data_IF_136775706489
#
_entry.id   IF_136775706489
#
_cell.length_a   1.000
_cell.length_b   1.000
_cell.length_c   1.000
_cell.angle_alpha   90.00
_cell.angle_beta   90.00
_cell.angle_gamma   90.00
#
_symmetry.space_group_name_H-M   'P 1'
#
loop_
_entity.id
_entity.type
_entity.pdbx_description
1 polymer ?
#
# COMPACT_ATOMS: atom_id res chain seq x y z
N UNK A 1 0.75 1.38 -16.35
CA UNK A 1 -0.40 2.03 -15.63
C UNK A 1 -0.55 2.23 -14.44
N UNK A 2 -1.48 3.34 -14.39
CA UNK A 2 -1.82 4.20 -13.05
C UNK A 2 -3.12 3.80 -12.46
N UNK A 3 -2.57 3.63 -11.09
CA UNK A 3 -3.70 3.55 -10.13
C UNK A 3 -4.32 4.73 -9.16
N UNK A 4 -5.47 4.95 -8.93
CA UNK A 4 -5.57 6.10 -8.30
C UNK A 4 -5.82 6.07 -7.08
N UNK A 5 -5.26 6.81 -5.72
CA UNK A 5 -6.12 6.51 -4.36
C UNK A 5 -6.36 7.59 -3.86
N UNK A 6 -7.58 7.82 -3.45
CA UNK A 6 -7.69 8.97 -2.33
C UNK A 6 -7.46 8.70 -0.96
N UNK A 7 -6.57 9.68 -0.51
CA UNK A 7 -6.35 9.70 1.12
C UNK A 7 -8.09 9.59 1.74
N UNK A 8 -7.54 9.04 2.84
CA UNK A 8 -8.88 8.78 3.79
C UNK A 8 -8.29 10.20 5.09
N UNK A 9 -9.37 10.69 5.14
CA UNK A 9 -9.36 11.49 6.37
C UNK A 9 -9.84 10.88 7.45
N UNK A 10 -10.84 9.72 7.52
CA UNK A 10 -11.46 9.42 9.00
C UNK A 10 -11.88 8.02 9.22
N UNK A 11 -12.06 7.15 8.14
CA UNK A 11 -12.43 6.20 8.48
C UNK A 11 -12.03 4.46 8.06
N UNK A 12 -11.20 4.23 9.49
CA UNK A 12 -10.92 2.88 9.00
C UNK A 12 -12.03 1.57 8.32
N UNK A 13 -13.03 2.07 8.29
CA UNK A 13 -14.37 1.01 8.75
C UNK A 13 -14.67 0.83 7.27
N UNK A 14 -14.61 1.88 6.57
CA UNK A 14 -15.59 2.47 5.04
C UNK A 14 -14.65 1.59 3.78
N UNK A 15 -15.53 0.73 3.26
CA UNK A 15 -14.83 0.41 1.76
C UNK A 15 -14.65 1.58 1.00
N UNK A 16 -13.58 1.79 0.07
CA UNK A 16 -13.05 2.85 -0.72
C UNK A 16 -12.40 2.09 -2.19
N UNK A 17 -13.07 2.72 -3.08
CA UNK A 17 -12.26 2.44 -4.40
C UNK A 17 -10.98 2.57 -4.59
N UNK A 18 -10.19 1.89 -5.71
CA UNK A 18 -8.77 2.53 -6.43
C UNK A 18 -9.40 2.53 -7.84
N UNK A 19 -8.85 3.48 -8.56
CA UNK A 19 -9.63 4.00 -9.91
C UNK A 19 -7.87 3.61 -11.03
N UNK A 20 -8.74 3.63 -11.99
CA UNK A 20 -7.57 3.91 -13.20
C UNK A 20 -8.17 5.01 -13.75
N UNK A 21 -7.19 5.32 -14.67
CA UNK A 21 -6.88 6.70 -15.19
C UNK A 21 -8.17 7.42 -15.96
N UNK A 22 -9.17 6.23 -16.28
CA UNK A 22 -10.48 6.22 -17.31
C UNK A 22 -10.73 6.70 -16.02
N UNK A 23 -11.06 6.42 -14.65
CA UNK A 23 -12.27 6.70 -14.36
C UNK A 23 -12.74 5.12 -13.36
N UNK A 24 -12.30 3.96 -14.09
CA UNK A 24 -13.17 2.67 -13.79
C UNK A 24 -12.23 2.55 -12.41
N UNK A 25 -13.28 1.41 -11.53
CA UNK A 25 -13.09 1.24 -10.42
C UNK A 25 -12.39 0.07 -10.93
N UNK A 26 -10.50 -0.21 -10.60
CA UNK A 26 -9.70 -1.25 -10.42
C UNK A 26 -9.88 -2.23 -9.39
N UNK A 27 -10.09 -1.87 -7.67
CA UNK A 27 -9.87 -2.43 -7.01
C UNK A 27 -10.93 -1.72 -6.07
N UNK A 28 -11.44 -2.71 -5.03
CA UNK A 28 -12.06 -2.19 -3.88
C UNK A 28 -11.29 -2.62 -2.23
N UNK A 29 -11.33 -1.24 -1.55
CA UNK A 29 -10.15 -1.96 -0.30
C UNK A 29 -11.63 -2.03 0.79
N UNK A 30 -11.70 -2.99 1.83
CA UNK A 30 -12.84 -2.79 2.75
C UNK A 30 -11.78 -3.58 4.14
N UNK A 31 -11.69 -1.88 5.43
CA UNK A 31 -11.26 -2.02 6.75
C UNK A 31 -12.11 -2.95 7.09
N UNK A 32 -11.50 -3.68 8.02
CA UNK A 32 -11.73 -4.41 9.23
C UNK A 32 -11.35 -4.24 10.75
N UNK A 33 -11.63 -4.09 11.78
CA UNK A 33 -11.53 -4.44 12.86
C UNK A 33 -11.36 -5.58 13.12
N UNK A 34 -9.61 -6.09 13.42
CA UNK A 34 -9.32 -7.19 14.44
C UNK A 34 -8.09 -6.93 15.47
N UNK A 35 -7.46 -7.40 15.43
CA UNK A 35 -6.29 -7.34 16.66
C UNK A 35 -5.38 -6.19 15.88
N UNK A 36 -5.65 -5.24 15.37
CA UNK A 36 -4.75 -4.21 14.25
C UNK A 36 -5.41 -4.19 13.07
N UNK A 37 -5.15 -3.29 11.99
CA UNK A 37 -5.97 -2.79 10.72
C UNK A 37 -6.00 -4.02 10.37
N UNK A 38 -6.73 -4.32 9.43
CA UNK A 38 -6.99 -5.61 8.93
C UNK A 38 -7.46 -4.52 7.02
N UNK A 39 -6.83 -4.75 5.62
CA UNK A 39 -7.31 -4.45 4.89
C UNK A 39 -7.29 -5.67 4.01
N UNK A 40 -9.06 -5.44 3.41
CA UNK A 40 -8.56 -6.51 2.64
C UNK A 40 -9.04 -5.82 0.84
N UNK A 41 -8.61 -6.59 0.13
CA UNK A 41 -8.68 -5.89 -1.52
C UNK A 41 -9.44 -6.70 -1.94
N UNK A 42 -10.54 -6.46 -2.82
CA UNK A 42 -11.56 -6.83 -3.71
C UNK A 42 -11.02 -6.54 -5.55
N UNK A 43 -11.15 -7.50 -6.44
CA UNK A 43 -11.09 -6.92 -7.80
C UNK A 43 -12.33 -6.40 -7.98
N UNK A 44 -12.81 -5.91 -9.71
CA UNK A 44 -13.97 -5.16 -10.05
C UNK A 44 -14.90 -6.15 -9.92
N UNK A 45 -14.28 -7.72 -9.69
CA UNK A 45 -15.97 -8.68 -9.61
C UNK A 45 -15.83 -8.93 -8.30
N UNK A 46 -15.77 -8.82 -7.56
CA UNK A 46 -15.97 -8.90 -5.89
C UNK A 46 -15.39 -9.98 -5.75
N UNK A 47 -13.96 -10.57 -6.16
CA UNK A 47 -13.33 -11.42 -5.18
C UNK A 47 -12.16 -10.82 -4.24
N UNK A 48 -11.94 -11.52 -3.55
CA UNK A 48 -10.47 -11.16 -2.89
C UNK A 48 -9.17 -11.66 -3.23
N UNK A 49 -8.47 -10.58 -3.53
CA UNK A 49 -7.45 -10.46 -4.31
C UNK A 49 -6.20 -10.34 -3.62
N UNK A 50 -6.21 -9.90 -2.39
CA UNK A 50 -5.18 -9.62 -1.37
C UNK A 50 -5.44 -8.96 -0.29
N UNK A 51 -4.71 -8.96 1.23
CA UNK A 51 -4.81 -8.49 2.56
C UNK A 51 -3.98 -8.01 3.09
N UNK A 52 -3.84 -7.05 3.64
CA UNK A 52 -2.73 -6.13 4.27
C UNK A 52 -3.07 -6.55 5.94
N UNK A 53 -2.44 -7.06 6.52
CA UNK A 53 -2.67 -7.07 8.40
C UNK A 53 -1.62 -6.81 9.16
N UNK A 54 -2.22 -5.70 10.13
CA UNK A 54 -1.04 -5.08 10.92
C UNK A 54 -1.37 -5.64 11.84
N UNK A 55 -0.17 -6.40 12.37
CA UNK A 55 0.53 -6.71 13.60
C UNK A 55 0.65 -6.30 14.60
N UNK A 56 -0.29 -6.15 15.96
CA UNK A 56 -0.14 -5.03 17.25
C UNK A 56 1.39 -5.69 18.40
N UNK A 57 1.21 -6.80 18.30
CA UNK A 57 2.20 -7.28 19.50
C UNK A 57 3.72 -7.30 18.91
N UNK A 58 4.22 -6.84 17.65
CA UNK A 58 5.32 -6.65 17.43
C UNK A 58 6.08 -4.87 18.43
N UNK A 59 7.54 -5.07 18.70
CA UNK A 59 7.98 -3.89 19.10
C UNK A 59 7.90 -2.52 18.09
N UNK A 60 8.12 -3.35 16.89
CA UNK A 60 7.76 -1.90 15.70
C UNK A 60 6.69 -3.00 14.86
N UNK A 61 5.95 -1.28 14.54
CA UNK A 61 4.67 -2.13 13.10
C UNK A 61 5.26 -2.81 12.37
N UNK A 62 4.55 -4.21 11.69
CA UNK A 62 4.60 -5.22 11.07
C UNK A 62 3.36 -5.14 10.45
N UNK A 63 3.83 -5.47 8.92
CA UNK A 63 2.29 -6.01 8.08
C UNK A 63 2.83 -7.00 7.50
N UNK A 64 1.44 -8.04 7.44
CA UNK A 64 1.92 -9.23 6.94
C UNK A 64 1.07 -9.19 5.45
N UNK A 65 1.29 -9.74 4.06
CA UNK A 65 0.64 -9.37 3.05
C UNK A 65 0.47 -10.45 2.59
N UNK A 66 -0.97 -11.22 1.81
CA UNK A 66 -1.08 -11.69 1.14
C UNK A 66 -1.40 -11.67 0.18
N UNK A 67 -1.41 -12.65 -1.00
CA UNK A 67 -2.20 -12.40 -2.45
C UNK A 67 -2.90 -13.71 -2.63
N UNK A 68 -3.88 -14.00 -3.09
CA UNK A 68 -4.94 -14.83 -3.65
C UNK A 68 -5.34 -15.98 -2.55
N UNK A 69 -5.20 -15.79 -1.54
CA UNK A 69 -5.44 -16.41 -0.59
C UNK A 69 -3.88 -17.39 0.46
N UNK A 70 -2.44 -16.77 0.09
CA UNK A 70 -1.32 -17.14 0.24
C UNK A 70 -0.98 -16.22 0.31
N UNK A 71 -0.14 -16.14 1.57
CA UNK A 71 1.13 -15.16 2.55
C UNK A 71 1.97 -14.78 1.21
N UNK A 72 2.68 -13.89 1.21
CA UNK A 72 3.59 -13.28 0.07
C UNK A 72 4.83 -12.82 1.04
N UNK A 73 4.62 -12.32 2.32
CA UNK A 73 5.23 -11.51 3.09
C UNK A 73 5.37 -10.84 4.05
N UNK A 74 6.12 -9.75 4.27
CA UNK A 74 6.01 -9.06 5.54
C UNK A 74 6.77 -7.95 5.14
N UNK A 75 6.26 -7.01 5.72
CA UNK A 75 6.57 -5.34 5.78
C UNK A 75 7.04 -5.26 7.30
N UNK A 76 8.32 -4.91 6.93
CA UNK A 76 8.62 -4.71 8.73
C UNK A 76 8.81 -3.15 9.39
N UNK A 77 9.14 -2.50 10.13
CA UNK A 77 9.29 -0.87 10.24
C UNK A 77 11.04 -1.39 11.17
N UNK A 78 11.87 -0.70 10.60
CA UNK A 78 13.16 -1.03 11.48
C UNK A 78 13.05 0.03 12.17
N UNK A 79 14.09 0.26 13.40
CA UNK A 79 14.12 1.14 14.40
C UNK A 79 15.49 2.05 13.27
N UNK A 80 15.08 3.33 13.51
CA UNK A 80 16.03 4.25 12.93
C UNK A 80 15.57 5.74 13.60
N UNK A 81 16.53 6.15 14.01
CA UNK A 81 17.04 7.54 14.38
C UNK A 81 16.59 8.94 13.69
N UNK A 82 16.49 8.87 12.68
CA UNK A 82 16.69 9.31 10.99
C UNK A 82 15.32 9.57 10.50
N UNK A 83 15.21 8.54 9.90
CA UNK A 83 14.07 8.58 8.83
C UNK A 83 13.60 6.91 9.24
N UNK A 84 12.29 6.77 8.93
CA UNK A 84 11.39 5.55 8.98
C UNK A 84 12.15 4.69 8.27
N UNK A 85 12.37 3.71 8.09
CA UNK A 85 12.76 1.94 7.47
C UNK A 85 12.09 1.33 7.43
N UNK A 86 11.74 0.89 6.64
CA UNK A 86 11.15 -1.03 6.31
C UNK A 86 12.02 -1.94 5.57
N UNK A 87 11.96 -2.66 5.85
CA UNK A 87 12.25 -4.42 5.19
C UNK A 87 11.35 -4.94 5.16
N UNK A 88 11.09 -5.53 3.64
CA UNK A 88 10.74 -5.85 2.87
C UNK A 88 11.30 -7.17 2.56
N UNK A 89 10.30 -8.58 2.86
CA UNK A 89 10.93 -9.92 2.75
C UNK A 89 10.49 -10.40 1.53
N UNK A 90 9.67 -9.64 0.59
CA UNK A 90 9.46 -10.74 -0.71
C UNK A 90 9.83 -9.89 -1.97
N UNK A 91 9.09 -10.00 -3.06
CA UNK A 91 9.75 -10.07 -4.08
C UNK A 91 11.05 -9.34 -4.39
N UNK A 92 11.71 -9.22 -3.51
CA UNK A 92 13.91 -8.52 -3.65
C UNK A 92 12.79 -6.79 -3.77
N UNK A 93 12.05 -6.21 -3.40
CA UNK A 93 12.20 -5.04 -3.80
C UNK A 93 12.47 -4.21 -2.65
N UNK A 94 13.28 -2.63 -3.35
CA UNK A 94 13.67 -1.74 -2.26
C UNK A 94 13.09 -0.87 -2.39
N UNK A 95 12.54 0.21 -1.65
CA UNK A 95 12.20 1.69 -1.46
C UNK A 95 13.09 2.73 -1.03
N UNK A 96 12.76 3.53 -1.82
CA UNK A 96 13.79 4.97 -2.06
C UNK A 96 12.46 6.56 -2.04
N UNK A 97 13.04 7.12 -0.74
CA UNK A 97 11.94 8.52 -1.16
C UNK A 97 11.72 8.50 0.05
N UNK A 98 10.94 9.04 0.00
CA UNK A 98 9.85 10.15 1.18
C UNK A 98 8.48 9.06 1.41
N UNK A 99 8.82 7.69 2.17
CA UNK A 99 7.39 6.48 2.49
C UNK A 99 6.05 7.36 2.75
N UNK A 100 6.51 8.33 3.97
CA UNK A 100 5.39 8.89 5.02
C UNK A 100 4.53 10.20 4.02
N UNK A 101 5.78 10.60 3.19
CA UNK A 101 5.33 12.13 2.16
C UNK A 101 4.30 11.34 1.04
N UNK A 102 4.41 10.51 0.44
CA UNK A 102 3.40 9.56 -0.51
C UNK A 102 4.91 10.29 -1.90
N UNK A 103 6.20 10.34 -1.57
CA UNK A 103 6.92 10.25 -2.69
C UNK A 103 8.43 9.58 -2.74
N UNK A 104 7.82 8.20 -3.24
CA UNK A 104 9.13 7.38 -3.35
C UNK A 104 8.86 6.27 -4.89
N UNK A 105 10.01 5.66 -4.74
CA UNK A 105 10.52 4.71 -5.95
C UNK A 105 10.54 3.55 -5.57
N UNK A 106 9.52 2.20 -5.65
CA UNK A 106 9.86 1.06 -5.90
C UNK A 106 11.09 0.25 -7.19
N UNK A 107 11.97 -0.44 -6.25
CA UNK A 107 12.77 -0.99 -7.49
C UNK A 107 12.69 -2.51 -7.30
N UNK A 108 12.81 -3.16 -8.28
CA UNK A 108 12.76 -4.96 -7.61
C UNK A 108 14.72 -5.19 -8.07
N UNK A 109 14.63 -6.46 -8.19
CA UNK A 109 15.90 -6.96 -8.61
C UNK A 109 16.70 -6.79 -9.65
N UNK A 110 18.04 -6.57 -9.73
CA UNK A 110 18.46 -5.47 -11.08
C UNK A 110 18.69 -3.69 -11.20
N UNK A 111 17.54 -3.66 -10.36
CA UNK A 111 17.45 -2.06 -10.30
C UNK A 111 15.95 -1.81 -11.27
N UNK A 112 15.51 -2.94 -11.72
CA UNK A 112 14.22 -2.58 -12.54
C UNK A 112 13.39 -1.99 -11.76
N UNK A 113 12.87 -0.79 -12.43
CA UNK A 113 11.37 0.27 -11.72
C UNK A 113 10.57 -0.54 -11.84
N UNK A 114 9.96 -0.72 -10.63
CA UNK A 114 8.46 -1.25 -10.35
C UNK A 114 6.99 -0.18 -10.66
N UNK A 115 7.52 0.55 -9.65
CA UNK A 115 6.68 1.64 -9.14
C UNK A 115 7.18 3.23 -9.07
N UNK A 116 6.33 4.22 -9.43
CA UNK A 116 6.70 5.59 -8.58
C UNK A 116 5.32 5.95 -7.97
N UNK A 117 5.27 6.40 -6.37
CA UNK A 117 4.09 6.90 -6.35
C UNK A 117 4.07 7.89 -5.76
N UNK A 118 3.45 9.17 -5.84
CA UNK A 118 3.16 10.59 -5.63
C UNK A 118 2.02 10.76 -5.45
N UNK A 119 2.06 12.01 -4.95
CA UNK A 119 0.91 12.99 -4.57
C UNK A 119 0.51 14.07 -5.75
N UNK A 120 -0.82 13.98 -5.76
CA UNK A 120 -1.23 15.36 -6.87
C UNK A 120 -1.77 16.11 -6.49
N UNK A 121 -0.78 17.51 -6.48
CA UNK A 121 -1.35 18.80 -5.75
C UNK A 121 -2.42 19.54 -6.49
N UNK A 122 -2.61 19.41 -7.52
CA UNK A 122 -4.14 19.78 -8.06
C UNK A 122 -5.78 19.11 -7.64
N UNK A 123 -6.08 18.43 -7.04
CA UNK A 123 -7.15 18.12 -6.38
C UNK A 123 -7.55 18.50 -4.89
N UNK A 124 -8.66 19.48 -5.05
CA UNK A 124 -9.40 19.34 -3.70
C UNK A 124 -9.19 18.31 -2.71
N UNK A 125 -8.78 16.80 -2.81
CA UNK A 125 -8.75 16.16 -1.96
C UNK A 125 -7.13 15.32 -2.26
N UNK A 126 -6.16 14.77 -1.25
CA UNK A 126 -5.16 14.39 -1.34
C UNK A 126 -5.41 13.04 -2.16
N UNK A 127 -5.10 13.05 -3.30
CA UNK A 127 -5.14 11.83 -4.57
C UNK A 127 -3.83 11.19 -4.76
N UNK A 128 -3.21 10.40 -4.40
CA UNK A 128 -2.14 9.36 -4.69
C UNK A 128 -2.52 8.60 -5.96
N UNK A 129 -0.80 8.66 -6.88
CA UNK A 129 -0.93 8.05 -7.92
C UNK A 129 0.19 7.20 -7.74
N UNK A 130 -0.56 6.01 -8.16
CA UNK A 130 0.75 4.53 -8.69
C UNK A 130 0.72 4.23 -9.89
N UNK A 131 2.08 5.15 -10.28
CA UNK A 131 2.49 4.62 -11.59
C UNK A 131 3.34 3.14 -11.35
N UNK A 132 3.06 2.61 -12.41
CA UNK A 132 3.34 1.12 -12.52
C UNK A 132 3.56 0.86 -13.73
N UNK A 133 5.17 -0.05 -13.87
CA UNK A 133 5.51 -0.15 -14.88
C UNK A 133 4.94 -1.44 -15.60
N UNK A 134 4.69 -2.04 -14.91
CA UNK A 134 4.03 -3.69 -15.66
C UNK A 134 2.89 -4.05 -14.51
N UNK A 135 1.69 -4.15 -15.29
CA UNK A 135 0.09 -4.49 -14.57
C UNK A 135 0.61 -5.46 -13.64
N UNK A 136 1.59 -6.79 -13.89
CA UNK A 136 1.46 -7.64 -13.06
C UNK A 136 1.53 -7.46 -11.79
N UNK A 137 2.43 -6.87 -11.38
CA UNK A 137 2.98 -5.99 -10.10
C UNK A 137 2.02 -5.12 -9.49
N UNK A 138 0.74 -4.93 -10.57
CA UNK A 138 -0.07 -4.24 -9.87
C UNK A 138 -1.25 -4.20 -8.51
N UNK A 139 -1.32 -5.66 -8.32
CA UNK A 139 -1.76 -5.74 -6.74
C UNK A 139 -0.83 -5.81 -5.66
N UNK A 140 0.53 -6.20 -5.91
CA UNK A 140 1.49 -6.05 -5.02
C UNK A 140 2.33 -4.47 -4.68
N UNK A 141 1.80 -3.75 -5.27
CA UNK A 141 2.38 -2.15 -5.48
C UNK A 141 0.81 -1.95 -4.67
N UNK A 142 -0.25 -1.97 -5.04
CA UNK A 142 -1.37 -1.43 -3.95
C UNK A 142 -1.22 -2.35 -2.96
N UNK A 143 -0.95 -3.32 -2.37
CA UNK A 143 -0.90 -3.85 -0.76
C UNK A 143 0.37 -3.15 -0.19
N UNK A 144 1.41 -2.52 -0.67
CA UNK A 144 2.56 -2.23 -0.18
C UNK A 144 1.91 -0.77 0.54
N UNK A 145 1.19 -0.01 -0.87
CA UNK A 145 1.11 1.34 -0.70
C UNK A 145 -0.06 1.53 0.64
N UNK A 146 -0.73 0.39 0.70
CA UNK A 146 -2.01 0.13 1.67
C UNK A 146 -1.34 0.32 3.03
N UNK A 147 -0.03 -0.52 3.41
CA UNK A 147 0.39 -0.64 4.51
C UNK A 147 1.13 0.66 5.01
N UNK A 148 1.50 1.35 3.53
CA UNK A 148 2.26 2.35 4.15
C UNK A 148 1.17 3.94 4.83
N UNK A 149 -0.27 3.27 3.82
CA UNK A 149 -1.19 4.52 4.44
C UNK A 149 -1.60 4.42 5.99
N UNK A 150 -1.58 3.26 6.41
CA UNK A 150 -1.75 2.28 7.56
C UNK A 150 -0.82 2.71 8.77
N UNK A 151 0.16 2.71 8.68
CA UNK A 151 1.48 3.00 8.79
C UNK A 151 1.46 4.80 9.75
N UNK A 152 1.32 5.27 8.36
CA UNK A 152 1.16 6.62 8.39
C UNK A 152 -0.28 7.34 9.22
N UNK A 153 -1.51 6.97 9.59
CA UNK A 153 -2.29 7.17 10.08
C UNK A 153 -2.19 6.83 11.47
N UNK A 154 -1.40 5.88 11.62
CA UNK A 154 -1.17 5.27 13.39
C UNK A 154 -0.27 5.80 13.74
N UNK A 155 0.72 6.67 13.39
CA UNK A 155 1.77 7.64 13.47
C UNK A 155 1.24 8.93 13.68
N UNK A 156 0.47 9.47 13.65
CA UNK A 156 -0.20 10.40 13.77
C UNK A 156 -1.31 11.09 15.06
#
# INVERSE_FOLDING_TARGET
MHLLFKQRLFSWFDSYDIYTEDGSVCYTVKGQLAWGHLLKVYDAQGHEVGEVRERLLSLLPKFEVSCGGQYLGCIRKEFSLLRPRFDIDYNGWSVQGDWMGWDYTITGPGGRCIATVSKELLRMTDTYVLEIEDTADALHVLLFALAMDVEKCSSN
#
